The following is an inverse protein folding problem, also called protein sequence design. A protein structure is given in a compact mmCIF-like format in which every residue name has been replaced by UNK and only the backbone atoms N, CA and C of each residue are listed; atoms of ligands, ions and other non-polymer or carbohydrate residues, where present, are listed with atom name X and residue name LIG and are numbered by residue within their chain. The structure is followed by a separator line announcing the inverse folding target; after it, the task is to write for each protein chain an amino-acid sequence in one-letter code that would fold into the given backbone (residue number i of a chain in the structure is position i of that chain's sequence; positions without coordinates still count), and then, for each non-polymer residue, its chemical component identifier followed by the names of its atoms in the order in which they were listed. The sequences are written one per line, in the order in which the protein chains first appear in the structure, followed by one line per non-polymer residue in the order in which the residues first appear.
data_IF_343971540294
#
_entry.id   IF_343971540294
#
_cell.length_a   1.000
_cell.length_b   1.000
_cell.length_c   1.000
_cell.angle_alpha   90.00
_cell.angle_beta   90.00
_cell.angle_gamma   90.00
#
_symmetry.space_group_name_H-M   'P 1'
#
loop_
_entity.id
_entity.type
_entity.pdbx_description
1 polymer ?
#
# COMPACT_ATOMS: atom_id res chain seq x y z
N UNK A 1 -51.92 27.64 27.98
CA UNK A 1 -51.77 27.65 26.15
C UNK A 1 -51.13 26.90 25.59
N UNK A 2 -49.55 26.71 26.63
CA UNK A 2 -48.65 26.04 25.38
C UNK A 2 -48.70 24.76 25.16
N UNK A 3 -49.60 23.89 25.99
CA UNK A 3 -50.14 22.46 25.50
C UNK A 3 -50.74 22.40 24.37
N UNK A 4 -52.08 23.56 23.51
CA UNK A 4 -52.76 23.38 22.51
C UNK A 4 -52.28 23.35 21.61
N UNK A 5 -50.71 24.02 21.69
CA UNK A 5 -50.11 24.94 20.30
C UNK A 5 -49.15 23.73 20.11
N UNK A 6 -48.68 23.16 21.21
CA UNK A 6 -47.92 21.59 21.20
C UNK A 6 -48.94 20.59 20.35
N UNK A 7 -49.89 20.34 20.87
CA UNK A 7 -50.82 19.25 20.18
C UNK A 7 -51.42 19.70 18.48
N UNK A 8 -51.26 21.03 18.23
CA UNK A 8 -51.36 21.41 16.89
C UNK A 8 -50.01 21.02 15.81
N UNK A 9 -48.95 21.07 16.22
CA UNK A 9 -47.58 20.79 15.47
C UNK A 9 -47.67 19.68 15.47
N UNK A 10 -47.78 18.45 16.75
CA UNK A 10 -47.83 17.40 16.46
C UNK A 10 -48.95 16.74 15.73
N UNK A 11 -49.91 17.37 15.85
CA UNK A 11 -51.21 17.05 14.50
C UNK A 11 -51.44 17.63 13.24
N UNK A 12 -50.48 18.55 13.17
CA UNK A 12 -49.53 18.85 11.46
C UNK A 12 -48.58 18.03 10.99
N UNK A 13 -48.12 17.11 11.79
CA UNK A 13 -46.42 16.57 11.75
C UNK A 13 -46.84 15.23 11.07
N UNK A 14 -47.85 14.80 11.80
CA UNK A 14 -48.58 13.89 11.77
C UNK A 14 -49.37 13.35 10.48
N UNK A 15 -50.22 14.33 10.05
CA UNK A 15 -50.95 14.72 8.91
C UNK A 15 -49.78 14.84 7.32
N UNK A 16 -48.54 15.43 7.88
CA UNK A 16 -47.67 15.58 7.07
C UNK A 16 -46.77 14.11 6.61
N UNK A 17 -46.82 13.43 7.75
CA UNK A 17 -46.21 11.95 7.33
C UNK A 17 -47.35 11.18 6.96
N UNK A 18 -48.65 11.08 6.84
CA UNK A 18 -49.57 10.31 6.56
C UNK A 18 -49.74 10.49 5.17
N UNK A 19 -49.19 12.00 4.85
CA UNK A 19 -49.57 12.16 3.29
C UNK A 19 -48.55 11.75 2.27
N UNK A 20 -47.16 11.78 3.02
CA UNK A 20 -45.84 11.10 2.85
C UNK A 20 -46.21 9.39 2.25
N UNK A 21 -46.57 8.81 3.81
CA UNK A 21 -46.60 7.60 3.55
C UNK A 21 -47.57 7.24 2.24
N UNK A 22 -48.77 7.98 1.81
CA UNK A 22 -49.81 7.54 1.05
C UNK A 22 -49.28 7.81 -0.62
N UNK A 23 -48.40 8.78 -0.62
CA UNK A 23 -47.87 9.34 -1.75
C UNK A 23 -46.56 7.87 -2.15
N UNK A 24 -46.06 7.26 -1.28
CA UNK A 24 -45.21 6.51 -1.30
C UNK A 24 -46.10 4.78 -2.15
N UNK A 25 -46.78 4.80 -1.34
CA UNK A 25 -48.00 4.09 -2.19
C UNK A 25 -48.76 3.80 -3.11
N UNK A 26 -48.90 5.32 -3.18
CA UNK A 26 -49.65 5.36 -4.35
C UNK A 26 -48.18 5.12 -5.50
N UNK A 27 -47.35 5.95 -5.62
CA UNK A 27 -46.11 5.75 -6.30
C UNK A 27 -45.58 4.60 -7.00
N UNK A 28 -45.77 3.22 -5.55
CA UNK A 28 -45.76 2.01 -5.54
C UNK A 28 -46.90 1.44 -6.96
N UNK A 29 -48.18 1.48 -6.50
CA UNK A 29 -49.25 1.11 -7.30
C UNK A 29 -48.60 1.31 -8.80
N UNK A 30 -48.87 2.92 -9.00
CA UNK A 30 -48.46 3.00 -10.30
C UNK A 30 -47.61 3.06 -10.82
N UNK A 31 -46.34 2.42 -10.69
CA UNK A 31 -45.10 1.84 -11.32
C UNK A 31 -44.41 3.05 -11.79
N UNK A 32 -44.34 4.50 -10.93
CA UNK A 32 -43.68 5.79 -11.25
C UNK A 32 -42.69 5.55 -10.69
N UNK A 33 -41.24 6.13 -11.10
CA UNK A 33 -39.69 6.47 -10.79
C UNK A 33 -40.15 6.98 -9.66
N UNK A 34 -39.87 6.25 -8.20
CA UNK A 34 -40.01 6.68 -7.15
C UNK A 34 -38.69 7.49 -7.13
N UNK A 35 -38.73 8.82 -6.16
CA UNK A 35 -37.15 9.46 -5.86
C UNK A 35 -37.78 10.86 -4.99
N UNK A 36 -37.13 10.69 -4.26
CA UNK A 36 -36.82 11.93 -2.94
C UNK A 36 -38.20 12.89 -3.18
N UNK A 37 -37.42 12.87 -4.42
CA UNK A 37 -37.83 14.63 -4.98
C UNK A 37 -39.27 14.35 -5.53
N UNK A 38 -39.48 13.54 -6.13
CA UNK A 38 -41.15 13.38 -6.48
C UNK A 38 -41.90 13.45 -5.61
N UNK A 39 -41.50 11.64 -4.71
CA UNK A 39 -42.73 11.84 -3.34
C UNK A 39 -43.05 13.31 -2.51
N UNK A 40 -41.88 14.24 -2.25
CA UNK A 40 -41.95 15.42 -2.17
C UNK A 40 -42.98 16.69 -2.31
N UNK A 41 -42.94 16.61 -3.69
CA UNK A 41 -43.87 17.42 -4.39
C UNK A 41 -45.40 16.64 -4.61
N UNK A 42 -45.49 15.39 -4.64
CA UNK A 42 -46.65 14.38 -4.68
C UNK A 42 -47.47 14.64 -3.30
N UNK A 43 -46.28 14.36 -2.11
CA UNK A 43 -47.07 14.87 -0.84
C UNK A 43 -47.54 15.94 -0.10
N UNK A 44 -47.25 17.22 -0.99
CA UNK A 44 -47.49 18.41 -0.74
C UNK A 44 -45.74 18.85 0.37
N UNK A 45 -45.12 17.98 0.52
CA UNK A 45 -43.95 18.56 1.45
C UNK A 45 -42.62 18.56 1.06
N UNK A 46 -41.79 19.68 1.97
CA UNK A 46 -40.76 20.04 1.61
C UNK A 46 -39.84 19.14 1.75
N UNK A 47 -38.47 19.35 1.06
CA UNK A 47 -37.53 18.27 0.89
C UNK A 47 -36.92 18.10 2.17
N UNK A 48 -36.10 19.11 3.00
CA UNK A 48 -35.89 19.10 4.21
C UNK A 48 -36.71 18.12 5.03
N UNK A 49 -37.89 18.11 5.05
CA UNK A 49 -38.92 17.66 6.49
C UNK A 49 -38.49 15.64 6.24
N UNK A 50 -38.28 15.37 4.68
CA UNK A 50 -37.89 14.07 4.67
C UNK A 50 -36.39 13.52 5.04
N UNK A 51 -35.21 14.71 5.08
CA UNK A 51 -34.26 14.34 5.84
C UNK A 51 -34.21 14.28 6.88
N UNK A 52 -34.75 15.08 7.47
CA UNK A 52 -35.43 15.12 8.62
C UNK A 52 -35.87 14.22 9.50
N UNK A 53 -36.85 13.48 9.04
CA UNK A 53 -36.76 12.06 8.90
C UNK A 53 -37.02 10.91 8.35
N UNK A 54 -35.57 10.21 9.30
CA UNK A 54 -34.78 9.21 8.52
C UNK A 54 -35.41 7.67 8.22
N UNK A 55 -36.47 7.54 8.76
CA UNK A 55 -37.52 6.60 8.76
C UNK A 55 -38.19 6.61 7.30
N UNK A 56 -38.62 7.40 7.46
CA UNK A 56 -39.76 7.70 5.77
C UNK A 56 -38.23 8.33 4.80
N UNK A 57 -37.27 8.33 4.87
CA UNK A 57 -36.01 8.16 3.61
C UNK A 57 -36.26 6.77 3.57
N UNK A 58 -35.86 6.02 4.80
CA UNK A 58 -35.88 4.58 5.00
C UNK A 58 -36.55 3.67 3.66
N UNK A 59 -37.91 4.35 4.05
CA UNK A 59 -39.04 3.66 3.21
C UNK A 59 -39.17 4.15 1.77
N UNK A 60 -38.22 4.99 1.49
CA UNK A 60 -38.51 5.57 -0.02
C UNK A 60 -37.56 4.88 -0.80
N UNK A 61 -36.38 4.42 0.06
CA UNK A 61 -35.58 3.63 -0.58
C UNK A 61 -35.28 2.45 -0.84
N UNK A 62 -36.46 1.43 0.02
CA UNK A 62 -36.66 0.84 0.22
C UNK A 62 -37.46 0.28 -0.63
N UNK A 63 -38.57 1.51 -1.31
CA UNK A 63 -39.34 1.51 -2.43
C UNK A 63 -38.87 1.96 -3.68
N UNK A 64 -37.64 2.35 -3.42
CA UNK A 64 -36.39 2.63 -4.78
C UNK A 64 -36.10 0.94 -5.44
N UNK A 65 -35.33 0.50 -4.41
CA UNK A 65 -35.37 -0.89 -4.52
C UNK A 65 -36.42 -1.93 -4.96
N UNK A 66 -37.40 -1.66 -4.95
CA UNK A 66 -38.39 -2.73 -5.66
C UNK A 66 -38.49 -2.26 -6.95
N UNK A 67 -38.44 -3.83 -7.81
CA UNK A 67 -38.27 -3.53 -9.38
C UNK A 67 -39.59 -2.99 -9.76
N UNK A 68 -39.81 -1.59 -10.30
CA UNK A 68 -41.24 -1.18 -10.93
C UNK A 68 -41.29 -2.35 -11.65
N UNK A 69 -42.94 -2.58 -11.69
CA UNK A 69 -43.69 -3.34 -12.87
C UNK A 69 -43.64 -3.31 -14.05
N UNK A 70 -43.48 -1.42 -14.23
CA UNK A 70 -43.20 -0.73 -15.86
C UNK A 70 -42.21 -1.68 -16.60
N UNK A 71 -40.81 -1.96 -15.66
CA UNK A 71 -39.96 -3.21 -16.38
C UNK A 71 -40.09 -4.53 -16.88
N UNK A 72 -40.87 -4.97 -17.05
CA UNK A 72 -41.95 -6.16 -17.53
C UNK A 72 -42.10 -5.72 -19.27
N UNK A 73 -42.25 -3.89 -19.40
CA UNK A 73 -42.33 -4.14 -21.06
C UNK A 73 -40.65 -3.74 -21.94
N UNK A 74 -39.65 -4.31 -20.86
CA UNK A 74 -38.58 -4.39 -21.80
C UNK A 74 -37.97 -5.88 -21.56
N UNK A 75 -38.25 -6.39 -22.74
CA UNK A 75 -37.68 -7.94 -22.92
C UNK A 75 -37.97 -8.70 -22.07
N UNK A 76 -37.36 -9.79 -22.10
CA UNK A 76 -37.24 -11.25 -21.22
C UNK A 76 -36.67 -10.86 -20.09
N UNK A 77 -37.55 -10.88 -18.87
CA UNK A 77 -36.70 -10.95 -17.33
C UNK A 77 -35.13 -11.70 -17.28
N UNK A 78 -34.56 -11.10 -17.21
CA UNK A 78 -32.73 -11.77 -17.38
C UNK A 78 -33.02 -12.23 -15.88
N UNK A 79 -33.22 -13.61 -15.68
CA UNK A 79 -32.93 -14.61 -14.76
C UNK A 79 -32.17 -14.12 -13.73
N UNK A 80 -32.31 -14.15 -12.51
CA UNK A 80 -31.36 -14.17 -11.18
C UNK A 80 -30.21 -15.09 -11.34
N UNK A 81 -30.37 -15.75 -11.75
CA UNK A 81 -29.37 -16.81 -12.34
C UNK A 81 -28.64 -16.46 -13.18
N UNK A 82 -28.98 -15.39 -14.27
CA UNK A 82 -27.99 -14.69 -14.85
C UNK A 82 -27.56 -13.67 -14.50
N UNK A 83 -27.87 -13.12 -13.73
CA UNK A 83 -27.16 -12.00 -13.06
C UNK A 83 -26.11 -12.40 -12.51
N UNK A 84 -26.19 -13.20 -11.51
CA UNK A 84 -25.42 -13.68 -10.00
C UNK A 84 -24.39 -14.71 -11.46
N UNK A 85 -24.63 -15.11 -12.89
CA UNK A 85 -23.45 -15.69 -13.14
C UNK A 85 -22.82 -14.67 -14.11
N UNK A 86 -23.22 -13.79 -14.28
CA UNK A 86 -22.77 -12.29 -14.52
C UNK A 86 -21.44 -11.94 -13.53
N UNK A 87 -22.47 -11.69 -12.17
CA UNK A 87 -21.26 -10.87 -11.54
C UNK A 87 -20.06 -11.92 -11.06
N UNK A 88 -20.03 -13.43 -11.04
CA UNK A 88 -19.32 -14.12 -11.13
C UNK A 88 -17.91 -14.14 -11.72
N UNK A 89 -18.49 -14.06 -13.08
CA UNK A 89 -17.50 -13.45 -14.29
C UNK A 89 -16.85 -12.36 -14.19
N UNK A 90 -17.58 -11.24 -14.21
CA UNK A 90 -17.38 -9.98 -13.70
C UNK A 90 -16.41 -10.08 -13.16
N UNK A 91 -16.07 -11.05 -11.62
CA UNK A 91 -15.37 -10.87 -10.49
C UNK A 91 -13.72 -11.51 -10.50
N UNK A 92 -14.73 -12.89 -12.14
CA UNK A 92 -13.25 -13.59 -12.38
C UNK A 92 -12.49 -12.85 -13.04
N UNK A 93 -13.15 -12.00 -14.02
CA UNK A 93 -12.38 -11.03 -14.92
C UNK A 93 -11.29 -9.93 -14.04
N UNK A 94 -12.23 -9.23 -13.32
CA UNK A 94 -11.71 -8.86 -12.21
C UNK A 94 -10.39 -9.09 -11.40
N UNK A 95 -10.02 -10.09 -11.13
CA UNK A 95 -9.31 -11.06 -10.32
C UNK A 95 -8.13 -11.23 -11.22
N UNK A 96 -8.67 -11.95 -12.53
CA UNK A 96 -7.01 -11.79 -13.71
C UNK A 96 -6.55 -10.75 -13.69
N UNK A 97 -7.37 -9.83 -14.02
CA UNK A 97 -6.57 -8.43 -14.41
C UNK A 97 -5.94 -7.71 -13.32
N UNK A 98 -6.07 -7.47 -11.86
CA UNK A 98 -5.51 -7.10 -10.67
C UNK A 98 -4.28 -8.52 -10.60
N UNK A 99 -3.88 -9.41 -11.11
CA UNK A 99 -2.97 -10.62 -11.05
C UNK A 99 -2.16 -9.96 -12.39
N UNK A 100 -2.62 -9.66 -13.43
CA UNK A 100 -2.07 -9.31 -14.08
C UNK A 100 -1.39 -7.85 -14.11
N UNK A 101 -1.73 -6.90 -14.03
CA UNK A 101 -1.76 -5.30 -13.22
C UNK A 101 -0.12 -5.96 -11.96
N UNK A 102 -0.14 -6.62 -11.06
CA UNK A 102 0.75 -7.56 -10.09
C UNK A 102 2.02 -7.52 -10.64
N UNK A 103 1.95 -8.29 -11.72
CA UNK A 103 3.38 -9.21 -12.32
C UNK A 103 3.70 -8.07 -13.30
N UNK A 104 2.69 -7.21 -14.12
CA UNK A 104 3.39 -5.69 -14.89
C UNK A 104 4.24 -5.05 -14.02
N UNK A 105 4.03 -4.72 -12.40
CA UNK A 105 4.50 -3.87 -11.95
C UNK A 105 5.86 -3.80 -11.23
N UNK A 106 5.45 -5.09 -11.13
CA UNK A 106 6.52 -6.45 -11.03
C UNK A 106 7.95 -6.37 -11.79
N UNK A 107 7.56 -6.47 -12.89
CA UNK A 107 8.81 -6.53 -14.10
C UNK A 107 8.94 -4.87 -14.79
N UNK A 108 8.11 -4.30 -14.45
CA UNK A 108 8.59 -2.66 -14.40
C UNK A 108 9.94 -2.38 -13.35
N UNK A 109 9.18 -2.43 -11.97
CA UNK A 109 9.88 -2.41 -10.91
C UNK A 109 11.35 -3.12 -11.18
N UNK A 110 11.58 -4.45 -11.46
CA UNK A 110 12.76 -4.84 -11.68
C UNK A 110 13.62 -4.59 -12.96
N UNK A 111 13.19 -4.19 -14.37
CA UNK A 111 13.73 -3.17 -15.08
C UNK A 111 14.13 -2.07 -14.49
N UNK A 112 13.55 -0.85 -14.07
CA UNK A 112 13.59 -0.03 -13.42
C UNK A 112 14.97 -0.47 -12.49
N UNK A 113 14.51 -1.03 -11.64
CA UNK A 113 15.94 -1.74 -10.56
C UNK A 113 17.41 -1.65 -11.69
N UNK A 114 17.28 -2.73 -12.24
CA UNK A 114 18.40 -3.12 -13.94
C UNK A 114 18.79 -1.58 -14.24
N UNK A 115 17.98 -0.93 -14.39
CA UNK A 115 18.38 0.81 -15.30
C UNK A 115 18.86 1.28 -14.28
N UNK A 116 18.59 1.78 -12.72
CA UNK A 116 18.70 2.27 -12.38
C UNK A 116 20.38 1.77 -11.64
N UNK A 117 20.69 0.28 -11.66
CA UNK A 117 21.82 -0.45 -11.19
C UNK A 117 22.76 0.06 -12.03
N UNK A 118 22.44 -0.11 -13.73
CA UNK A 118 23.13 0.38 -14.44
C UNK A 118 23.49 2.18 -14.67
N UNK A 119 22.96 2.57 -14.28
CA UNK A 119 23.26 4.44 -14.03
C UNK A 119 23.58 4.82 -13.40
N UNK A 120 23.69 4.53 -12.02
CA UNK A 120 24.53 4.72 -10.89
C UNK A 120 25.99 4.07 -10.68
N UNK A 121 26.52 3.57 -12.19
CA UNK A 121 27.85 3.73 -12.27
C UNK A 121 28.34 2.06 -11.30
N UNK A 122 27.85 1.54 -10.19
CA UNK A 122 27.66 0.32 -9.62
C UNK A 122 27.89 -0.63 -10.17
N UNK A 123 27.45 -0.87 -11.67
CA UNK A 123 26.93 -2.32 -12.13
C UNK A 123 27.81 -2.53 -13.41
N UNK A 124 29.05 -1.72 -13.83
CA UNK A 124 29.59 -2.22 -15.14
C UNK A 124 30.79 -3.60 -14.44
N UNK A 125 30.85 -4.54 -15.08
CA UNK A 125 31.30 -5.44 -15.01
C UNK A 125 32.89 -4.98 -14.94
N UNK A 126 33.66 -4.00 -15.78
CA UNK A 126 34.72 -3.34 -15.51
C UNK A 126 35.39 -2.87 -13.99
N UNK A 127 33.74 -2.04 -13.42
CA UNK A 127 33.84 -1.57 -12.14
C UNK A 127 34.36 -2.95 -11.30
N UNK A 128 33.91 -3.81 -11.38
CA UNK A 128 33.92 -4.58 -10.37
C UNK A 128 35.13 -5.28 -10.64
N UNK A 129 35.60 -5.42 -12.13
CA UNK A 129 36.88 -6.17 -12.16
C UNK A 129 38.10 -5.53 -12.09
N UNK A 130 38.20 -4.17 -11.86
CA UNK A 130 38.91 -2.94 -11.15
C UNK A 130 39.03 -3.54 -9.85
N UNK A 131 38.23 -3.27 -9.39
CA UNK A 131 38.04 -3.04 -7.48
C UNK A 131 38.36 -4.75 -6.95
N UNK A 132 38.37 -5.51 -7.99
CA UNK A 132 38.53 -7.43 -7.38
C UNK A 132 40.68 -6.70 -8.11
N UNK A 133 41.12 -6.38 -9.08
CA UNK A 133 42.11 -6.53 -9.40
C UNK A 133 42.83 -5.14 -7.78
N UNK A 134 41.90 -4.14 -7.76
CA UNK A 134 43.08 -3.23 -6.75
C UNK A 134 42.83 -4.12 -5.39
N UNK A 135 41.48 -4.89 -4.95
CA UNK A 135 41.87 -5.90 -3.77
C UNK A 135 42.99 -6.87 -3.56
N UNK A 136 43.14 -7.69 -4.71
CA UNK A 136 44.39 -8.76 -5.01
C UNK A 136 45.50 -7.64 -4.89
N UNK A 137 46.00 -6.79 -5.65
CA UNK A 137 47.24 -5.99 -5.50
C UNK A 137 47.48 -5.17 -3.87
N UNK A 138 46.40 -4.91 -3.32
CA UNK A 138 46.51 -4.77 -1.68
C UNK A 138 46.57 -5.87 -1.01
N UNK A 139 46.16 -6.73 -0.79
CA UNK A 139 46.37 -8.38 -0.14
C UNK A 139 48.39 -8.42 -0.46
N UNK A 140 48.33 -8.86 -1.77
CA UNK A 140 50.02 -8.78 -2.35
C UNK A 140 50.56 -7.92 -1.73
N UNK A 141 50.49 -6.43 -1.68
CA UNK A 141 51.29 -5.03 -1.09
C UNK A 141 51.43 -5.62 0.17
N UNK A 142 50.46 -5.90 0.73
CA UNK A 142 50.10 -6.54 2.42
C UNK A 142 50.90 -7.46 2.86
N UNK A 143 51.04 -8.54 2.34
CA UNK A 143 51.81 -9.86 2.71
C UNK A 143 53.24 -9.70 2.13
N UNK A 144 53.48 -8.74 1.29
CA UNK A 144 55.25 -8.58 1.10
C UNK A 144 55.70 -7.42 2.28
N UNK A 145 54.82 -6.54 2.48
CA UNK A 145 54.95 -5.35 3.64
C UNK A 145 55.20 -6.20 5.00
N UNK A 146 54.45 -7.27 5.28
CA UNK A 146 54.89 -7.78 6.40
C UNK A 146 55.99 -9.31 6.25
N UNK A 147 56.22 -9.51 5.23
CA UNK A 147 57.46 -10.22 5.04
C UNK A 147 58.38 -9.79 5.13
N UNK A 148 58.65 -8.28 4.64
CA UNK A 148 60.08 -6.99 4.93
C UNK A 148 59.91 -6.48 6.18
N UNK A 149 58.70 -6.67 7.47
CA UNK A 149 59.08 -6.12 8.61
C UNK A 149 59.48 -7.69 9.54
N UNK A 150 59.02 -8.41 9.11
CA UNK A 150 59.71 -9.90 9.54
C UNK A 150 61.34 -10.00 9.45
N UNK A 151 61.68 -9.53 8.23
CA UNK A 151 63.27 -9.73 7.79
C UNK A 151 63.82 -8.80 8.27
N UNK A 152 63.14 -7.56 9.17
CA UNK A 152 63.82 -6.39 9.44
C UNK A 152 63.92 -6.69 11.06
N UNK A 153 62.78 -7.14 11.83
CA UNK A 153 62.89 -7.65 13.01
C UNK A 153 64.02 -8.94 13.40
N UNK A 154 64.02 -9.91 12.35
CA UNK A 154 65.34 -10.96 12.33
C UNK A 154 66.70 -9.78 12.54
N UNK A 155 66.37 -8.90 11.71
CA UNK A 155 68.03 -8.69 11.32
C UNK A 155 68.12 -7.49 12.77
N UNK A 156 67.04 -6.80 13.27
CA UNK A 156 67.43 -6.12 14.50
C UNK A 156 67.93 -6.90 15.81
N UNK A 157 67.00 -8.24 15.92
CA UNK A 157 67.31 -9.37 16.70
C UNK A 157 69.04 -10.00 17.26
N UNK A 158 69.59 -10.05 15.55
CA UNK A 158 70.56 -10.76 15.27
C UNK A 158 71.76 -9.46 15.56
N UNK A 159 71.52 -8.43 15.31
CA UNK A 159 72.41 -7.40 15.60
C UNK A 159 72.45 -6.71 16.88
N UNK A 160 71.32 -7.08 17.63
CA UNK A 160 71.09 -6.98 19.55
C UNK A 160 71.57 -8.27 20.12
N UNK A 161 72.01 -9.55 19.41
CA UNK A 161 72.68 -9.83 19.75
C UNK A 161 73.81 -10.26 19.90
N UNK A 162 74.31 -9.86 18.55
CA UNK A 162 75.89 -9.32 18.82
C UNK A 162 76.28 -8.34 19.14
N UNK A 163 75.64 -7.53 19.47
CA UNK A 163 75.88 -6.41 20.51
C UNK A 163 75.82 -7.11 21.93
N UNK A 164 75.49 -8.04 22.18
CA UNK A 164 74.85 -7.96 23.53
C UNK A 164 76.48 -8.83 23.81
N UNK A 165 76.85 -10.30 23.02
CA UNK A 165 77.74 -10.90 22.77
C UNK A 165 79.30 -9.87 22.84
N UNK A 166 79.53 -8.91 22.27
CA UNK A 166 80.47 -7.96 22.19
C UNK A 166 80.90 -7.00 23.63
N UNK A 167 79.30 -6.86 24.38
CA UNK A 167 79.79 -6.43 25.84
C UNK A 167 79.80 -7.29 26.82
N UNK A 168 79.77 -8.49 26.45
CA UNK A 168 79.94 -9.87 27.72
C UNK A 168 81.75 -9.90 27.26
N UNK A 169 82.20 -10.04 26.04
CA UNK A 169 83.51 -10.13 25.31
C UNK A 169 84.59 -9.34 26.26
N UNK A 170 83.87 -7.83 26.07
CA UNK A 170 84.68 -6.79 25.84
C UNK A 170 85.08 -6.37 28.22
N UNK A 171 83.32 -6.72 29.01
CA UNK A 171 83.28 -7.14 30.04
C UNK A 171 84.12 -7.87 30.53
N UNK A 172 84.22 -9.15 29.68
CA UNK A 172 85.21 -10.44 30.30
C UNK A 172 86.93 -10.09 30.10
N UNK A 173 87.35 -9.50 29.26
CA UNK A 173 88.75 -8.53 29.24
C UNK A 173 88.55 -7.54 30.23
N UNK A 174 87.93 -7.00 30.40
CA UNK A 174 88.50 -5.85 31.49
C UNK A 174 88.70 -6.69 33.06
N UNK A 175 88.07 -7.37 33.27
CA UNK A 175 88.07 -8.05 34.49
C UNK A 175 89.23 -8.97 34.56
N UNK A 176 89.53 -9.14 33.64
CA UNK A 176 90.89 -10.02 33.44
C UNK A 176 92.80 -9.55 33.25
N UNK A 177 92.53 -8.41 33.16
CA UNK A 177 93.27 -7.01 32.80
C UNK A 177 93.49 -6.71 34.17
N UNK A 178 92.54 -6.90 35.39
CA UNK A 178 92.49 -6.35 37.28
C UNK A 178 93.20 -7.85 37.94
#
# INVERSE_FOLDING_TARGET
MTTAMTAGRRADGERRRQRVTTAIQQAIRTGTAISVSGIARQAGVDRTFLYRHRDLLALIHAAELQPSASDAAAGPPVSLASLQADLANAHARNTRLVTQTRSLEQRLSELMGEQAWRESGLGASADQEELQRQVTRLEQANTDLSAQLEEKDAGLEAARAANRELTRALNQKGAADQ
#
